data_IF_836582891209
#
_entry.id   IF_836582891209
#
_cell.length_a   1.000
_cell.length_b   1.000
_cell.length_c   1.000
_cell.angle_alpha   90.00
_cell.angle_beta   90.00
_cell.angle_gamma   90.00
#
_symmetry.space_group_name_H-M   'P 1'
#
loop_
_entity.id
_entity.type
_entity.pdbx_description
1 polymer ?
#
# COMPACT_ATOMS: atom_id res chain seq x y z
N UNK A 1 -0.52 9.30 21.60
CA UNK A 1 -0.13 8.01 20.99
C UNK A 1 1.02 7.45 20.67
N UNK A 2 1.28 6.69 21.81
CA UNK A 2 2.97 5.97 21.95
C UNK A 2 2.71 5.03 20.16
N UNK A 3 3.88 5.43 19.91
CA UNK A 3 4.64 4.33 18.70
C UNK A 3 4.84 2.83 18.68
N UNK A 4 3.74 2.40 19.12
CA UNK A 4 3.93 0.67 18.74
C UNK A 4 4.82 0.56 18.18
N UNK A 5 5.82 0.27 17.65
CA UNK A 5 6.96 -0.96 17.15
C UNK A 5 6.01 -1.42 16.25
N UNK A 6 6.07 -1.58 14.81
CA UNK A 6 4.71 -1.79 13.64
C UNK A 6 4.62 -3.45 13.84
N UNK A 7 6.05 -4.83 13.96
CA UNK A 7 5.91 -5.70 14.84
C UNK A 7 5.62 -6.03 15.99
N UNK A 8 5.21 -5.70 16.54
CA UNK A 8 4.45 -5.95 18.08
C UNK A 8 3.04 -5.45 17.90
N UNK A 9 2.78 -4.58 16.70
CA UNK A 9 1.28 -4.47 16.90
C UNK A 9 0.09 -5.48 16.01
N UNK A 10 -0.85 -5.61 16.98
CA UNK A 10 -1.97 -6.51 16.68
C UNK A 10 -2.41 -6.46 15.58
N UNK A 11 -2.98 -4.62 15.62
CA UNK A 11 -3.61 -4.33 14.10
C UNK A 11 -3.14 -4.72 12.69
N UNK A 12 -1.53 -4.66 13.01
CA UNK A 12 -0.96 -4.58 11.82
C UNK A 12 -1.21 -6.30 11.14
N UNK A 13 -1.04 -7.09 11.70
CA UNK A 13 -1.69 -8.55 12.14
C UNK A 13 -2.82 -8.83 11.48
N UNK A 14 -3.91 -7.56 12.10
CA UNK A 14 -5.43 -7.87 11.76
C UNK A 14 -5.32 -7.20 9.86
N UNK A 15 -5.05 -6.42 10.05
CA UNK A 15 -4.80 -5.34 8.61
C UNK A 15 -4.30 -6.09 7.41
N UNK A 16 -4.41 -7.79 7.56
CA UNK A 16 -3.49 -8.40 6.61
C UNK A 16 -4.68 -8.77 5.07
N UNK A 17 -4.25 -7.93 4.14
CA UNK A 17 -4.86 -8.15 2.52
C UNK A 17 -4.69 -9.28 2.31
N UNK A 18 -5.61 -9.74 2.11
CA UNK A 18 -5.83 -11.13 1.23
C UNK A 18 -6.25 -10.73 -0.38
N UNK A 19 -7.06 -9.76 -0.58
CA UNK A 19 -7.79 -9.30 -1.99
C UNK A 19 -7.39 -8.21 -1.99
N UNK A 20 -7.85 -7.59 -3.00
CA UNK A 20 -7.47 -5.87 -3.44
C UNK A 20 -8.19 -4.79 -2.66
N UNK A 21 -9.16 -5.09 -2.43
CA UNK A 21 -10.41 -3.96 -1.65
C UNK A 21 -9.99 -4.18 -0.66
N UNK A 22 -9.08 -5.08 -0.62
CA UNK A 22 -9.11 -4.53 1.59
C UNK A 22 -7.85 -3.80 1.22
N UNK A 23 -7.01 -3.43 0.60
CA UNK A 23 -5.81 -2.27 1.04
C UNK A 23 -6.18 -1.12 0.99
N UNK A 24 -7.73 -0.91 0.60
CA UNK A 24 -8.35 0.15 0.50
C UNK A 24 -9.36 0.27 1.67
N UNK A 25 -9.11 -0.31 2.65
CA UNK A 25 -9.76 -0.60 3.98
C UNK A 25 -8.89 0.10 5.10
N UNK A 26 -10.43 0.59 5.93
CA UNK A 26 -9.41 1.22 7.03
C UNK A 26 -8.29 0.96 7.60
N UNK A 27 -8.13 -0.21 8.03
CA UNK A 27 -7.16 -0.76 8.59
C UNK A 27 -5.75 -1.05 7.72
N UNK A 28 -5.97 -0.72 6.52
CA UNK A 28 -4.56 -1.30 5.85
C UNK A 28 -3.78 0.23 5.34
N UNK A 29 -4.81 0.93 5.69
CA UNK A 29 -4.52 2.41 5.15
C UNK A 29 -3.71 3.14 6.60
N UNK A 30 -4.25 2.74 8.05
CA UNK A 30 -3.63 2.84 8.99
C UNK A 30 -1.96 2.47 8.84
N UNK A 31 -2.27 0.59 8.74
CA UNK A 31 -0.70 0.58 8.14
C UNK A 31 -0.03 1.08 7.49
N UNK A 32 -0.49 1.38 5.92
CA UNK A 32 -0.24 2.35 4.99
C UNK A 32 0.93 3.61 5.76
N UNK A 33 -0.11 4.70 6.51
CA UNK A 33 0.55 5.71 7.06
C UNK A 33 1.38 5.14 7.86
N UNK A 34 1.73 4.55 8.22
CA UNK A 34 2.61 4.16 9.61
C UNK A 34 4.08 3.96 8.74
N UNK A 35 4.15 2.67 8.52
CA UNK A 35 4.81 2.28 7.22
C UNK A 35 5.58 2.87 6.04
N UNK A 36 4.93 4.13 5.54
CA UNK A 36 5.01 4.78 4.63
C UNK A 36 5.15 6.58 5.34
N UNK A 37 5.48 6.71 6.48
CA UNK A 37 5.23 7.62 7.20
C UNK A 37 6.19 9.07 6.60
N UNK A 38 7.64 8.40 6.61
CA UNK A 38 8.83 9.25 5.73
C UNK A 38 8.31 9.51 4.37
N UNK A 39 7.94 8.75 3.39
CA UNK A 39 7.46 9.31 2.29
C UNK A 39 6.09 10.81 1.85
N UNK A 40 5.11 9.93 3.15
CA UNK A 40 3.88 11.37 3.03
C UNK A 40 4.13 12.32 3.64
N UNK A 41 5.47 12.31 4.64
CA UNK A 41 6.06 13.54 5.02
C UNK A 41 6.67 14.72 4.19
N UNK A 42 7.75 13.55 3.37
CA UNK A 42 8.57 14.29 2.75
C UNK A 42 7.52 14.72 1.02
N UNK A 43 6.65 13.92 1.07
CA UNK A 43 5.70 14.17 -0.28
C UNK A 43 4.49 15.49 -0.60
N UNK A 44 4.11 15.69 1.04
CA UNK A 44 2.78 16.32 1.44
C UNK A 44 2.12 15.14 0.81
N UNK A 45 1.69 13.68 0.89
CA UNK A 45 1.06 12.97 0.41
C UNK A 45 0.05 12.43 1.32
N UNK A 46 -1.12 11.73 1.54
CA UNK A 46 -1.74 11.13 1.72
C UNK A 46 -1.87 9.68 1.55
N UNK A 47 -2.59 8.38 2.46
CA UNK A 47 -2.59 7.37 1.82
C UNK A 47 -3.96 7.17 0.69
N UNK A 48 -4.81 7.97 1.02
CA UNK A 48 -6.14 7.69 -0.12
C UNK A 48 -5.02 8.39 -1.51
N UNK A 49 -4.15 9.53 -1.69
CA UNK A 49 -3.80 9.76 -2.77
C UNK A 49 -2.76 8.90 -3.42
N UNK A 50 -2.29 8.31 -2.56
CA UNK A 50 -0.96 6.84 -3.02
C UNK A 50 -2.20 5.85 -3.41
N UNK A 51 -3.14 5.42 -2.95
CA UNK A 51 -3.99 4.45 -3.12
C UNK A 51 -4.80 4.90 -4.15
N UNK A 52 -5.15 5.54 -4.89
CA UNK A 52 -5.65 6.25 -5.87
C UNK A 52 -5.06 6.95 -6.54
N UNK A 53 -3.87 6.98 -6.97
CA UNK A 53 -3.30 8.11 -7.97
C UNK A 53 -2.27 7.20 -8.59
N UNK A 54 -1.77 6.40 -9.51
CA UNK A 54 -0.90 5.58 -10.32
C UNK A 54 1.01 6.65 -10.56
N UNK A 55 0.46 8.21 -10.55
CA UNK A 55 1.55 8.76 -10.32
C UNK A 55 2.42 8.37 -9.02
N UNK A 56 1.33 8.66 -7.93
CA UNK A 56 2.36 8.45 -6.44
C UNK A 56 2.67 6.90 -6.29
N UNK A 57 1.95 5.93 -6.85
CA UNK A 57 2.08 4.49 -6.38
C UNK A 57 3.50 4.75 -7.54
N UNK A 58 4.16 4.95 -8.26
CA UNK A 58 5.00 5.03 -9.48
C UNK A 58 6.36 5.49 -8.33
N UNK A 59 5.75 6.84 -7.97
CA UNK A 59 6.82 7.24 -7.01
C UNK A 59 7.69 6.85 -5.73
N UNK A 60 6.69 6.05 -5.15
CA UNK A 60 7.42 5.30 -4.01
C UNK A 60 7.58 4.25 -4.77
N UNK A 61 7.35 3.50 -5.32
CA UNK A 61 8.22 2.59 -5.86
C UNK A 61 9.51 2.40 -6.21
N UNK A 62 10.05 3.77 -7.39
CA UNK A 62 10.54 4.42 -7.20
C UNK A 62 11.67 4.42 -6.54
N UNK A 63 11.26 4.90 -5.40
CA UNK A 63 12.42 4.96 -3.78
C UNK A 63 12.16 3.61 -3.52
N UNK A 64 13.43 2.16 -4.48
CA UNK A 64 13.52 1.33 -3.77
C UNK A 64 13.53 1.03 -2.70
N UNK A 65 14.42 1.48 -1.88
CA UNK A 65 15.18 1.05 -0.23
C UNK A 65 13.46 1.46 0.71
N UNK A 66 12.98 2.48 0.37
CA UNK A 66 11.52 3.20 1.27
C UNK A 66 10.48 2.14 1.20
N UNK A 67 10.14 1.90 -0.66
CA UNK A 67 9.04 1.22 -0.50
C UNK A 67 9.46 -0.47 -0.09
N UNK A 68 10.64 -1.09 -0.34
CA UNK A 68 11.05 -2.25 0.16
C UNK A 68 11.20 -2.52 1.67
N UNK A 69 11.14 -1.26 2.31
CA UNK A 69 11.61 -1.41 4.11
C UNK A 69 10.32 -1.59 4.59
N UNK A 70 9.42 -0.59 3.60
CA UNK A 70 8.31 -0.38 3.99
C UNK A 70 7.13 -1.87 4.27
N UNK A 71 7.73 -2.50 3.32
CA UNK A 71 6.55 -3.97 2.66
C UNK A 71 7.75 -5.05 3.69
N UNK A 72 8.50 -4.93 3.82
CA UNK A 72 9.19 -5.84 4.77
C UNK A 72 8.91 -5.91 6.21
N UNK A 73 8.63 -4.84 6.58
CA UNK A 73 8.28 -4.14 8.20
C UNK A 73 6.84 -4.86 8.30
N UNK A 74 5.61 -4.77 7.72
CA UNK A 74 4.78 -4.66 7.47
C UNK A 74 4.80 -6.61 7.28
N UNK A 75 4.91 -6.98 6.42
CA UNK A 75 5.46 -8.83 6.00
C UNK A 75 5.93 -9.44 7.95
N UNK A 76 7.15 -8.69 8.34
CA UNK A 76 7.53 -9.65 9.42
C UNK A 76 6.31 -9.26 10.55
N UNK A 77 5.52 -8.21 10.79
CA UNK A 77 4.35 -8.09 11.49
C UNK A 77 3.28 -9.41 11.38
N UNK A 78 3.44 -9.72 9.89
CA UNK A 78 2.42 -10.53 9.64
C UNK A 78 2.28 -11.51 9.97
N UNK A 79 3.82 -12.26 9.65
CA UNK A 79 4.20 -13.74 9.62
C UNK A 79 4.68 -14.21 11.25
N UNK A 80 4.95 -12.84 11.81
CA UNK A 80 5.40 -13.19 13.47
C UNK A 80 3.89 -14.10 13.73
N UNK A 81 4.71 -15.12 14.63
CA UNK A 81 3.66 -16.42 15.21
C UNK A 81 3.07 -17.06 14.37
N UNK A 82 3.21 -17.01 13.24
CA UNK A 82 2.69 -17.89 11.93
C UNK A 82 3.34 -18.88 11.68
N UNK A 83 3.13 -20.02 10.48
CA UNK A 83 3.66 -20.83 10.08
C UNK A 83 4.48 -20.35 8.36
N UNK A 84 3.93 -19.24 8.05
CA UNK A 84 4.21 -18.66 6.78
C UNK A 84 5.80 -18.19 6.93
N UNK A 85 6.70 -18.12 5.71
CA UNK A 85 7.96 -17.61 5.26
C UNK A 85 7.84 -16.05 5.07
N UNK A 86 8.28 -15.07 5.81
CA UNK A 86 8.51 -13.72 5.40
C UNK A 86 8.74 -13.50 3.77
N UNK A 87 9.16 -14.22 3.07
CA UNK A 87 9.19 -13.80 1.85
C UNK A 87 8.46 -14.84 1.24
N UNK A 88 7.45 -15.38 1.38
CA UNK A 88 6.07 -15.77 0.54
C UNK A 88 5.26 -14.87 0.89
N UNK A 89 5.04 -14.36 2.38
CA UNK A 89 4.17 -13.13 2.35
C UNK A 89 4.37 -11.92 1.54
N UNK A 90 5.67 -11.75 1.53
CA UNK A 90 6.76 -10.51 0.67
C UNK A 90 6.27 -11.06 -0.62
N UNK A 91 6.49 -11.73 -1.21
CA UNK A 91 5.79 -11.93 -3.11
C UNK A 91 4.36 -12.21 -2.90
N UNK A 92 3.46 -12.47 -1.99
CA UNK A 92 2.08 -11.93 -2.09
C UNK A 92 1.61 -10.38 -2.08
N UNK A 93 2.22 -9.55 -0.91
CA UNK A 93 1.76 -8.32 -0.55
C UNK A 93 2.60 -7.21 -2.07
N UNK A 94 3.99 -7.78 -2.32
CA UNK A 94 4.25 -6.99 -4.16
C UNK A 94 3.36 -7.22 -4.81
N UNK A 95 2.41 -8.88 -5.15
CA UNK A 95 1.31 -8.64 -6.32
C UNK A 95 0.13 -8.13 -5.91
N UNK A 96 -0.21 -8.06 -4.86
CA UNK A 96 -1.64 -6.95 -4.30
C UNK A 96 -1.22 -5.97 -4.67
N UNK A 97 0.18 -5.19 -4.33
CA UNK A 97 0.09 -4.00 -4.70
C UNK A 97 0.22 -3.50 -5.98
N UNK A 98 1.24 -4.79 -6.81
CA UNK A 98 0.72 -4.48 -8.12
C UNK A 98 -0.18 -4.61 -9.12
N UNK A 99 -1.00 -5.95 -8.88
CA UNK A 99 -2.14 -5.34 -9.10
C UNK A 99 -3.30 -4.06 -8.84
N UNK A 100 -3.21 -3.58 -7.35
CA UNK A 100 -3.80 -2.24 -7.24
C UNK A 100 -3.26 -1.04 -8.20
N UNK A 101 -2.17 -1.02 -8.34
CA UNK A 101 -1.37 0.17 -9.32
C UNK A 101 -2.46 -0.69 -11.27
N UNK A 102 -2.24 -1.62 -11.09
CA UNK A 102 -3.00 -1.83 -12.87
C UNK A 102 -4.52 -1.57 -12.54
N UNK A 103 -5.12 -1.37 -11.73
CA UNK A 103 -6.59 -1.13 -11.79
C UNK A 103 -6.03 0.47 -11.35
N UNK A 104 -6.13 0.65 -10.72
CA UNK A 104 -5.88 2.36 -10.46
C UNK A 104 -5.24 2.74 -11.92
N UNK A 105 -4.65 2.45 -12.66
CA UNK A 105 -3.67 3.12 -13.49
C UNK A 105 -5.64 2.81 -15.28
N UNK A 106 -5.81 1.43 -15.04
CA UNK A 106 -7.03 1.27 -15.55
C UNK A 106 -8.59 2.31 -15.57
N UNK A 107 -8.23 2.37 -14.02
CA UNK A 107 -9.16 3.65 -13.76
C UNK A 107 -9.36 4.89 -14.46
N UNK A 108 -7.65 5.34 -13.81
CA UNK A 108 -7.46 6.38 -14.61
C UNK A 108 -7.77 7.03 -15.85
N UNK A 109 -7.24 6.21 -16.74
CA UNK A 109 -7.69 5.97 -18.17
C UNK A 109 -8.95 5.78 -18.44
N UNK A 110 -10.31 5.30 -18.28
CA UNK A 110 -11.40 5.39 -18.37
C UNK A 110 -12.16 6.80 -17.90
N UNK A 111 -11.86 7.42 -17.26
CA UNK A 111 -12.30 8.55 -16.23
C UNK A 111 -11.59 9.66 -17.40
N UNK A 112 -10.32 9.70 -17.86
CA UNK A 112 -9.99 10.97 -18.88
C UNK A 112 -10.42 10.51 -20.29
N UNK A 113 -11.03 8.92 -20.90
CA UNK A 113 -11.79 9.08 -21.78
C UNK A 113 -13.12 9.43 -21.59
N UNK A 114 -13.62 9.33 -20.62
CA UNK A 114 -15.11 10.03 -20.26
C UNK A 114 -14.89 11.60 -20.54
N UNK A 115 -13.65 11.96 -19.52
CA UNK A 115 -13.90 13.53 -19.81
C UNK A 115 -13.69 14.24 -21.34
N UNK A 116 -12.99 13.41 -21.66
CA UNK A 116 -12.67 13.62 -23.10
C UNK A 116 -13.62 13.48 -23.89
N UNK A 117 -14.76 12.67 -24.16
CA UNK A 117 -15.76 12.04 -24.80
C UNK A 117 -17.15 13.32 -24.38
N UNK A 118 -17.08 14.14 -23.03
CA UNK A 118 -18.31 14.87 -22.80
C UNK A 118 -17.91 16.25 -23.27
N UNK A 119 -16.81 16.78 -24.05
CA UNK A 119 -16.75 17.76 -24.71
C UNK A 119 -17.50 18.31 -25.45
N UNK A 120 -18.32 17.45 -26.05
CA UNK A 120 -18.63 18.10 -27.68
C UNK A 120 -19.60 18.88 -27.16
#
# INVERSE_FOLDING_TARGET
>A
MSDIPLTEDPAVKAARCRVLEQLAGEPARDVIWRSCRTYFEGNKTVPLELLYSSKHQEKLMAQGSTFLGANQKVVIAQVAGTKQSVSDRLKELNQLTHDWQIQTRAYEAKTDAVASAGQL
#
